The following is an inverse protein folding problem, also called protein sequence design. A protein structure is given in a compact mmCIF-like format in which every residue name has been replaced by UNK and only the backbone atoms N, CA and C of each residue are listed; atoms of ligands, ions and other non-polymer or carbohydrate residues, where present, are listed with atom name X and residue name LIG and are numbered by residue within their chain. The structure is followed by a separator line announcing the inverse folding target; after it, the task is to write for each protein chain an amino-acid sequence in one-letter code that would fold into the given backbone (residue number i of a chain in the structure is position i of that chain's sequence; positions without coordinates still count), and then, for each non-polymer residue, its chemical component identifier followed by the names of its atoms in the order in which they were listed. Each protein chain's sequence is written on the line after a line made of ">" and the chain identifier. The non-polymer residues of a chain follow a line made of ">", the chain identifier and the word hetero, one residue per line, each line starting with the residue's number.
data_IF_859963847851
#
_entry.id   IF_859963847851
#
_cell.length_a   1.000
_cell.length_b   1.000
_cell.length_c   1.000
_cell.angle_alpha   90.00
_cell.angle_beta   90.00
_cell.angle_gamma   90.00
#
_symmetry.space_group_name_H-M   'P 1'
#
loop_
_entity.id
_entity.type
_entity.pdbx_description
1 polymer ?
#
# COMPACT_ATOMS: atom_id res chain seq x y z
N UNK A 1 -31.70 -21.99 2.20
CA UNK A 1 -30.88 -20.34 2.91
C UNK A 1 -29.32 -20.68 2.68
N UNK A 2 -28.72 -21.49 1.76
CA UNK A 2 -27.58 -21.74 1.64
C UNK A 2 -26.62 -21.00 0.47
N UNK A 3 -27.87 -20.81 -0.26
CA UNK A 3 -27.00 -20.04 -1.78
C UNK A 3 -26.91 -18.54 -1.75
N UNK A 4 -27.13 -17.65 -0.77
CA UNK A 4 -27.04 -16.71 -0.50
C UNK A 4 -25.89 -15.89 -0.32
N UNK A 5 -24.86 -16.63 0.88
CA UNK A 5 -23.55 -16.81 1.52
C UNK A 5 -22.46 -17.24 0.31
N UNK A 6 -22.46 -17.79 -0.37
CA UNK A 6 -21.59 -17.75 -1.48
C UNK A 6 -21.53 -16.94 -2.84
N UNK A 7 -22.66 -16.08 -2.80
CA UNK A 7 -22.49 -15.50 -4.28
C UNK A 7 -21.73 -14.03 -3.32
N UNK A 8 -21.94 -13.34 -2.21
CA UNK A 8 -21.14 -12.20 -2.07
C UNK A 8 -19.52 -11.99 -2.12
N UNK A 9 -19.11 -12.90 -1.84
CA UNK A 9 -17.91 -12.93 -2.40
C UNK A 9 -17.85 -12.58 -3.71
N UNK A 10 -17.98 -13.07 -4.55
CA UNK A 10 -18.01 -13.52 -5.82
C UNK A 10 -18.56 -11.86 -6.60
N UNK A 11 -19.73 -11.50 -5.99
CA UNK A 11 -20.62 -10.13 -6.49
C UNK A 11 -19.23 -9.34 -6.34
N UNK A 12 -18.49 -9.24 -4.94
CA UNK A 12 -17.90 -8.33 -4.30
C UNK A 12 -16.37 -8.13 -5.21
N UNK A 13 -16.25 -9.15 -6.00
CA UNK A 13 -14.91 -9.61 -6.55
C UNK A 13 -15.28 -8.92 -8.02
N UNK A 14 -16.50 -9.47 -8.48
CA UNK A 14 -16.53 -8.86 -9.98
C UNK A 14 -17.02 -7.32 -10.21
N UNK A 15 -17.72 -7.26 -8.95
CA UNK A 15 -17.80 -5.39 -8.66
C UNK A 15 -16.60 -4.73 -8.93
N UNK A 16 -15.45 -5.24 -7.87
CA UNK A 16 -13.83 -4.50 -7.79
C UNK A 16 -13.34 -4.58 -8.99
N UNK A 17 -13.63 -5.53 -10.05
CA UNK A 17 -12.96 -5.96 -11.20
C UNK A 17 -13.57 -4.99 -12.51
N UNK A 18 -14.86 -4.77 -11.93
CA UNK A 18 -15.73 -3.65 -12.63
C UNK A 18 -14.53 -2.27 -12.82
N UNK A 19 -14.80 -2.10 -11.59
CA UNK A 19 -14.02 -0.76 -11.19
C UNK A 19 -12.29 -0.64 -11.99
N UNK A 20 -12.13 -1.56 -11.71
CA UNK A 20 -10.49 -1.65 -12.46
C UNK A 20 -10.55 -1.05 -13.56
N UNK A 21 -11.67 -1.73 -13.96
CA UNK A 21 -11.76 -1.90 -15.62
C UNK A 21 -12.44 -0.50 -16.09
N UNK A 22 -13.23 0.14 -15.81
CA UNK A 22 -13.81 1.44 -15.42
C UNK A 22 -12.58 2.63 -15.34
N UNK A 23 -11.73 2.08 -14.34
CA UNK A 23 -10.57 3.37 -13.92
C UNK A 23 -9.72 3.12 -15.21
N UNK A 24 -8.72 1.84 -15.74
CA UNK A 24 -8.43 1.71 -16.79
C UNK A 24 -8.77 2.01 -18.01
N UNK A 25 -10.16 2.56 -18.25
CA UNK A 25 -10.81 3.31 -19.52
C UNK A 25 -10.95 4.42 -19.35
N UNK A 26 -10.40 5.25 -18.26
CA UNK A 26 -10.01 6.76 -18.30
C UNK A 26 -8.13 6.71 -18.76
N UNK A 27 -7.46 6.23 -18.73
CA UNK A 27 -6.51 6.05 -18.98
C UNK A 27 -6.14 5.75 -20.70
N UNK A 28 -7.28 4.97 -21.58
CA UNK A 28 -7.33 4.29 -22.96
C UNK A 28 -6.62 5.02 -23.79
N UNK A 29 -6.62 6.63 -23.67
CA UNK A 29 -5.59 7.17 -24.55
C UNK A 29 -4.33 7.18 -24.67
N UNK A 30 -3.98 6.84 -23.13
CA UNK A 30 -2.38 6.51 -23.13
C UNK A 30 -1.35 5.89 -23.65
N UNK A 31 -0.39 6.13 -23.81
CA UNK A 31 0.39 5.32 -24.88
C UNK A 31 0.83 3.87 -23.78
N UNK A 32 0.73 3.07 -24.21
CA UNK A 32 0.94 1.76 -23.74
C UNK A 32 2.60 1.82 -23.81
N UNK A 33 3.35 0.77 -22.81
CA UNK A 33 4.98 0.53 -23.01
C UNK A 33 4.81 -0.50 -21.87
N UNK A 34 5.73 -1.67 -22.35
CA UNK A 34 5.68 -3.25 -21.60
C UNK A 34 7.05 -3.42 -20.59
N UNK A 35 6.41 -3.55 -19.66
CA UNK A 35 7.61 -4.48 -18.78
C UNK A 35 7.63 -6.02 -18.88
N UNK A 36 8.53 -6.27 -18.01
CA UNK A 36 8.69 -7.62 -17.40
C UNK A 36 7.67 -8.61 -16.51
N UNK A 37 6.67 -7.26 -15.96
CA UNK A 37 5.52 -7.41 -15.37
C UNK A 37 4.68 -6.81 -14.82
N UNK A 38 4.33 -5.67 -15.78
CA UNK A 38 3.30 -4.64 -16.23
C UNK A 38 3.10 -4.44 -17.53
N UNK A 39 1.62 -3.83 -17.24
CA UNK A 39 1.43 -3.57 -18.66
C UNK A 39 1.40 -1.77 -18.03
N UNK A 40 2.30 -1.16 -18.94
CA UNK A 40 2.13 0.56 -18.73
C UNK A 40 1.56 1.16 -19.51
N UNK A 41 1.03 1.73 -18.83
CA UNK A 41 0.29 3.25 -19.51
C UNK A 41 0.46 4.32 -19.18
N UNK A 42 1.17 5.37 -19.91
CA UNK A 42 1.86 6.71 -19.63
C UNK A 42 1.16 8.09 -20.44
N UNK A 43 1.10 8.81 -20.22
CA UNK A 43 0.88 10.01 -20.78
C UNK A 43 2.23 10.40 -21.85
N UNK A 44 1.56 10.80 -23.33
CA UNK A 44 2.20 11.56 -24.52
C UNK A 44 3.67 12.42 -23.35
N UNK A 45 3.07 13.11 -23.04
CA UNK A 45 3.65 14.62 -22.35
C UNK A 45 4.98 13.50 -21.57
N UNK A 46 4.45 12.73 -20.76
CA UNK A 46 6.23 12.24 -19.91
C UNK A 46 6.50 10.74 -20.75
N UNK A 47 6.23 10.40 -22.00
CA UNK A 47 6.62 9.58 -22.75
C UNK A 47 8.57 9.12 -22.38
N UNK A 48 8.92 9.70 -22.68
CA UNK A 48 10.60 9.99 -22.45
C UNK A 48 11.03 9.01 -21.09
N UNK A 49 10.25 9.22 -19.70
CA UNK A 49 10.26 8.58 -18.85
C UNK A 49 10.11 7.35 -18.65
N UNK A 50 9.37 6.92 -19.30
CA UNK A 50 8.60 5.24 -19.86
C UNK A 50 9.67 3.93 -19.50
N UNK A 51 10.90 4.37 -19.98
CA UNK A 51 12.03 3.21 -20.74
C UNK A 51 12.27 3.48 -18.59
N UNK A 52 12.50 4.33 -18.34
CA UNK A 52 13.26 4.23 -16.61
C UNK A 52 11.92 4.01 -15.73
N UNK A 53 10.83 4.10 -15.69
CA UNK A 53 9.62 3.90 -14.74
C UNK A 53 9.67 2.24 -15.37
N UNK A 54 9.64 2.28 -16.44
CA UNK A 54 9.27 0.41 -16.67
C UNK A 54 10.57 -0.04 -15.91
N UNK A 55 11.58 -0.19 -15.90
CA UNK A 55 12.87 -0.44 -15.29
C UNK A 55 13.05 -0.59 -13.83
N UNK A 56 12.15 0.53 -13.05
CA UNK A 56 12.45 1.08 -11.87
C UNK A 56 10.75 -0.17 -11.35
N UNK A 57 9.89 0.05 -12.34
CA UNK A 57 8.81 -0.92 -12.04
C UNK A 57 9.08 -2.57 -11.67
N UNK A 58 10.01 -3.22 -12.73
CA UNK A 58 10.70 -4.20 -12.67
C UNK A 58 11.88 -4.69 -11.42
N UNK A 59 12.38 -3.52 -11.18
CA UNK A 59 13.53 -3.87 -9.77
C UNK A 59 12.51 -3.79 -8.89
N UNK A 60 11.54 -2.65 -8.58
CA UNK A 60 10.69 -3.03 -7.19
C UNK A 60 10.12 -4.18 -7.63
N UNK A 61 9.17 -5.20 -8.23
CA UNK A 61 9.15 -6.31 -8.23
C UNK A 61 9.70 -7.27 -7.69
N UNK A 62 11.15 -7.63 -8.08
CA UNK A 62 12.54 -7.88 -7.78
C UNK A 62 12.66 -7.84 -6.23
N UNK A 63 12.07 -6.62 -5.64
CA UNK A 63 12.74 -6.70 -4.09
C UNK A 63 11.90 -6.57 -3.16
N UNK A 64 10.59 -6.43 -3.79
CA UNK A 64 9.17 -6.87 -2.90
C UNK A 64 8.96 -8.42 -2.70
N UNK A 65 9.38 -8.60 -3.93
CA UNK A 65 9.74 -10.70 -3.68
C UNK A 65 10.42 -11.56 -2.63
N UNK A 66 11.82 -10.19 -2.52
CA UNK A 66 12.70 -11.02 -1.72
C UNK A 66 11.71 -11.00 -0.11
N UNK A 67 11.19 -9.99 0.04
CA UNK A 67 10.22 -9.53 1.40
C UNK A 67 8.96 -10.40 1.55
N UNK A 68 8.09 -10.43 0.07
CA UNK A 68 7.05 -10.92 0.59
C UNK A 68 7.13 -11.97 -1.09
N UNK A 69 7.50 -13.07 -1.09
CA UNK A 69 7.44 -14.17 -1.64
C UNK A 69 6.31 -14.20 -2.10
N UNK A 70 5.79 -14.54 -3.55
CA UNK A 70 4.30 -14.70 -4.43
C UNK A 70 4.73 -15.02 -5.74
N UNK A 71 3.65 -15.81 -6.05
CA UNK A 71 3.76 -16.40 -7.81
C UNK A 71 3.16 -15.20 -8.35
N UNK A 72 4.18 -14.81 -9.64
CA UNK A 72 3.67 -13.75 -10.88
C UNK A 72 2.29 -14.62 -11.02
N UNK A 73 0.88 -13.34 -11.37
CA UNK A 73 0.18 -14.23 -12.49
C UNK A 73 0.84 -14.14 -13.81
N UNK A 74 -0.01 -15.17 -14.66
CA UNK A 74 -0.03 -14.69 -16.26
C UNK A 74 -0.09 -13.58 -16.70
N UNK A 75 -1.48 -13.15 -16.08
CA UNK A 75 -1.98 -11.67 -16.33
C UNK A 75 -1.01 -10.62 -15.31
N UNK A 76 -0.28 -9.51 -16.38
CA UNK A 76 -0.04 -8.69 -15.62
C UNK A 76 -0.18 -7.21 -14.99
N UNK A 77 -0.51 -6.99 -13.96
CA UNK A 77 -0.90 -5.82 -13.50
C UNK A 77 -0.62 -4.75 -14.34
N UNK A 78 -1.60 -3.74 -14.58
CA UNK A 78 -1.79 -2.52 -14.88
C UNK A 78 -0.71 -1.51 -13.42
N UNK A 79 -0.36 -0.96 -13.91
CA UNK A 79 1.02 0.17 -14.20
C UNK A 79 0.31 1.33 -14.86
N UNK A 80 -0.45 2.90 -14.19
CA UNK A 80 -0.64 4.07 -14.63
C UNK A 80 -0.18 4.79 -14.36
N UNK A 81 0.86 5.73 -15.22
CA UNK A 81 1.43 7.03 -14.71
C UNK A 81 0.26 8.30 -14.95
N UNK A 82 -0.04 8.66 -13.90
CA UNK A 82 -1.09 9.81 -14.22
C UNK A 82 -0.31 11.23 -13.96
N UNK A 83 -0.58 12.14 -15.18
CA UNK A 83 0.23 12.96 -15.92
C UNK A 83 0.33 14.48 -14.58
N UNK A 84 -0.92 14.27 -13.70
CA UNK A 84 -1.26 15.20 -12.56
C UNK A 84 -2.31 14.88 -11.76
N UNK A 85 -2.55 15.88 -10.48
CA UNK A 85 -3.38 14.74 -9.78
C UNK A 85 -4.88 15.57 -9.71
N UNK A 86 -4.71 16.39 -10.98
CA UNK A 86 -6.43 16.32 -11.02
C UNK A 86 -7.16 14.96 -11.63
N UNK A 87 -6.07 14.41 -13.03
CA UNK A 87 -5.96 13.25 -13.53
C UNK A 87 -6.35 12.01 -12.48
N UNK A 88 -5.11 12.31 -11.29
CA UNK A 88 -5.46 10.98 -10.62
C UNK A 88 -6.46 11.15 -9.67
N UNK A 89 -7.40 11.78 -9.24
CA UNK A 89 -8.42 12.41 -8.57
C UNK A 89 -9.90 11.93 -9.15
N UNK A 90 -9.65 12.75 -10.63
CA UNK A 90 -10.75 12.29 -11.34
C UNK A 90 -11.34 10.73 -11.38
N UNK A 91 -9.82 10.11 -11.87
CA UNK A 91 -10.34 8.26 -12.05
C UNK A 91 -10.82 7.42 -10.48
N UNK A 92 -10.68 8.39 -9.58
CA UNK A 92 -11.22 7.69 -8.58
C UNK A 92 -12.44 8.48 -7.84
N UNK A 93 -12.98 9.53 -8.33
CA UNK A 93 -14.11 10.58 -7.65
C UNK A 93 -13.78 10.83 -6.71
N UNK A 94 -12.64 11.15 -6.32
CA UNK A 94 -11.98 12.04 -4.77
C UNK A 94 -12.40 13.51 -5.01
N UNK A 95 -12.65 14.34 -3.84
CA UNK A 95 -13.21 15.55 -3.40
C UNK A 95 -11.53 15.99 -3.73
N UNK A 96 -11.48 17.68 -3.50
CA UNK A 96 -11.08 18.54 -3.44
C UNK A 96 -10.38 18.64 -1.99
N UNK A 97 -8.79 18.61 -1.88
CA UNK A 97 -8.28 18.41 -1.09
C UNK A 97 -7.56 16.74 -0.32
N UNK A 98 -8.37 16.15 -0.79
CA UNK A 98 -7.63 14.41 -1.17
C UNK A 98 -6.40 15.10 -1.88
N UNK A 99 -4.96 14.53 -1.94
CA UNK A 99 -3.87 14.36 -2.07
C UNK A 99 -3.16 12.42 -2.11
N UNK A 100 -2.61 12.05 -3.48
CA UNK A 100 -2.13 10.76 -3.21
C UNK A 100 -0.82 10.64 -4.39
N UNK A 101 -0.23 9.98 -3.76
CA UNK A 101 0.97 9.47 -4.61
C UNK A 101 0.72 8.29 -5.77
N UNK A 102 -0.08 7.85 -4.88
CA UNK A 102 -0.29 6.27 -5.88
C UNK A 102 -1.48 5.76 -4.87
N UNK A 103 -2.04 4.76 -5.58
CA UNK A 103 -3.68 4.54 -5.69
C UNK A 103 -3.43 2.52 -5.92
N UNK A 104 -3.46 1.79 -5.23
CA UNK A 104 -4.02 0.00 -5.59
C UNK A 104 -5.45 0.10 -5.62
N UNK A 105 -5.75 -0.43 -7.00
CA UNK A 105 -7.33 -1.01 -6.78
C UNK A 105 -7.38 -2.04 -7.96
N UNK A 106 -7.50 -3.56 -7.15
CA UNK A 106 -7.44 -4.40 -7.90
C UNK A 106 -6.43 -5.44 -8.65
N UNK A 107 -6.45 -5.21 -9.40
CA UNK A 107 -5.18 -5.20 -10.62
C UNK A 107 -4.21 -4.25 -11.28
N UNK A 108 -4.74 -2.99 -10.60
CA UNK A 108 -4.48 -1.86 -10.82
C UNK A 108 -3.59 -0.90 -10.15
N UNK A 109 -2.54 -0.35 -10.41
CA UNK A 109 -1.54 0.80 -9.73
C UNK A 109 -1.76 1.87 -10.32
N UNK A 110 -2.06 2.99 -9.80
CA UNK A 110 -2.12 4.01 -10.24
C UNK A 110 -1.19 5.32 -9.67
N UNK A 111 -0.04 5.49 -10.32
CA UNK A 111 0.76 6.25 -9.85
C UNK A 111 1.22 8.01 -10.00
N UNK A 112 1.44 9.01 -9.05
CA UNK A 112 1.51 10.57 -10.07
C UNK A 112 2.68 10.82 -11.07
N UNK A 113 3.15 11.01 -11.83
CA UNK A 113 3.99 10.85 -12.77
C UNK A 113 5.10 12.21 -11.75
N UNK A 114 6.28 11.75 -11.95
CA UNK A 114 7.29 12.35 -11.27
C UNK A 114 7.10 13.75 -11.85
N UNK A 115 6.69 14.15 -13.14
CA UNK A 115 6.95 15.63 -13.53
C UNK A 115 6.21 16.15 -12.86
N UNK A 116 5.10 15.59 -12.01
CA UNK A 116 3.95 16.47 -11.17
C UNK A 116 4.26 16.68 -9.90
N UNK A 117 5.77 16.47 -9.83
CA UNK A 117 5.96 16.43 -7.95
C UNK A 117 6.97 18.08 -8.13
N UNK A 118 5.77 19.07 -7.78
CA UNK A 118 6.15 20.31 -7.65
C UNK A 118 6.96 21.00 -6.68
N UNK A 119 6.56 19.96 -5.48
CA UNK A 119 7.48 20.10 -4.48
C UNK A 119 9.20 20.04 -4.56
N UNK A 120 9.51 19.22 -5.82
CA UNK A 120 11.00 18.91 -5.81
C UNK A 120 11.32 19.94 -7.07
N UNK A 121 12.70 19.97 -7.01
CA UNK A 121 13.00 20.99 -8.31
C UNK A 121 13.34 19.53 -9.12
N UNK A 122 12.67 20.55 -10.74
CA UNK A 122 12.26 19.47 -11.77
C UNK A 122 13.40 18.34 -12.35
N UNK A 123 15.05 18.94 -12.36
CA UNK A 123 16.33 18.27 -12.39
C UNK A 123 16.10 17.20 -11.50
N UNK A 124 15.74 17.45 -10.11
CA UNK A 124 15.55 15.94 -8.69
C UNK A 124 14.48 14.87 -9.12
N UNK A 125 13.69 15.24 -9.80
CA UNK A 125 12.19 14.81 -9.94
C UNK A 125 11.82 13.25 -9.96
N UNK A 126 12.63 13.03 -11.26
CA UNK A 126 12.75 11.54 -11.31
C UNK A 126 13.90 11.13 -10.20
N UNK A 127 14.93 11.24 -9.80
CA UNK A 127 15.56 10.95 -9.19
C UNK A 127 15.01 10.37 -7.80
N UNK A 128 14.34 11.62 -7.04
CA UNK A 128 13.40 11.69 -5.77
C UNK A 128 12.27 10.27 -6.09
N UNK A 129 11.82 10.40 -7.16
CA UNK A 129 10.84 9.27 -7.65
C UNK A 129 10.99 7.94 -7.47
N UNK A 130 12.29 7.46 -8.30
CA UNK A 130 12.95 6.67 -8.03
C UNK A 130 13.53 6.09 -6.53
N UNK A 131 13.93 6.96 -5.81
CA UNK A 131 13.88 7.05 -4.48
C UNK A 131 12.89 6.94 -3.22
N UNK A 132 11.73 7.66 -3.22
CA UNK A 132 10.72 7.66 -2.17
C UNK A 132 9.29 7.89 -2.92
N UNK A 133 9.28 6.84 -4.12
CA UNK A 133 7.63 7.33 -5.06
C UNK A 133 7.35 5.93 -4.49
N UNK A 134 6.16 6.47 -4.68
CA UNK A 134 5.08 5.11 -3.91
C UNK A 134 4.74 3.52 -4.63
N UNK A 135 5.87 3.02 -5.78
CA UNK A 135 5.39 1.62 -6.27
C UNK A 135 5.48 0.61 -5.66
N UNK A 136 6.59 0.93 -4.82
CA UNK A 136 7.04 -0.17 -3.15
C UNK A 136 5.73 -0.58 -2.65
N UNK A 137 4.94 0.45 -2.84
CA UNK A 137 3.92 0.93 -1.56
C UNK A 137 2.41 0.10 -2.11
N UNK A 138 2.25 0.37 -3.33
CA UNK A 138 1.20 0.12 -4.35
C UNK A 138 1.29 -0.99 -5.03
N UNK A 139 2.56 -1.68 -5.29
CA UNK A 139 2.60 -3.05 -5.45
C UNK A 139 2.78 -3.95 -4.32
N UNK A 140 3.28 -3.56 -3.12
CA UNK A 140 3.19 -4.23 -1.61
C UNK A 140 1.04 -4.71 -1.54
N UNK A 141 0.05 -3.85 -2.20
CA UNK A 141 -0.87 -4.15 -1.79
C UNK A 141 -1.85 -5.07 -2.82
N UNK A 142 -0.71 -5.23 -3.81
CA UNK A 142 -1.19 -6.11 -5.00
C UNK A 142 -0.48 -7.54 -4.29
N UNK A 143 0.21 -7.39 -4.14
CA UNK A 143 0.88 -8.89 -3.54
C UNK A 143 -0.10 -9.22 -2.12
N UNK A 144 -0.70 -8.47 -1.36
CA UNK A 144 -1.55 -8.82 -0.56
C UNK A 144 -2.81 -9.37 -0.87
N UNK A 145 -3.33 -8.81 -2.01
CA UNK A 145 -4.75 -9.13 -2.79
C UNK A 145 -4.00 -10.11 -3.39
N UNK A 146 -3.32 -10.99 -3.70
CA UNK A 146 -2.74 -11.84 -4.59
C UNK A 146 -2.81 -12.97 -3.73
N UNK A 147 -1.70 -12.47 -2.64
CA UNK A 147 -1.53 -13.77 -1.56
C UNK A 147 -3.00 -14.33 -0.58
N UNK A 148 -4.09 -13.02 -0.24
CA UNK A 148 -4.86 -13.45 0.89
C UNK A 148 -6.52 -13.00 0.16
N UNK A 149 -6.52 -12.46 -0.80
CA UNK A 149 -7.89 -12.14 -1.50
C UNK A 149 -8.77 -11.39 -0.65
N UNK A 150 -7.64 -10.63 -0.23
CA UNK A 150 -8.16 -9.40 0.71
C UNK A 150 -8.68 -9.58 1.79
N UNK A 151 -8.52 -11.01 2.77
CA UNK A 151 -8.65 -11.44 3.97
C UNK A 151 -7.53 -10.54 5.02
N UNK A 152 -8.04 -9.51 5.11
CA UNK A 152 -6.92 -8.65 6.38
C UNK A 152 -7.62 -7.45 6.90
N UNK A 153 -7.38 -7.00 7.92
CA UNK A 153 -8.07 -5.34 8.26
C UNK A 153 -7.26 -4.47 7.48
N UNK A 154 -7.71 -3.09 7.10
CA UNK A 154 -7.01 -2.16 5.78
C UNK A 154 -5.85 -1.58 6.88
N UNK A 155 -5.83 -1.45 8.14
CA UNK A 155 -4.78 -1.07 8.82
C UNK A 155 -3.31 -1.69 8.54
N UNK A 156 -3.73 -3.21 8.53
CA UNK A 156 -2.78 -4.37 8.43
C UNK A 156 -1.79 -3.93 7.03
N UNK A 157 -2.52 -3.59 6.13
CA UNK A 157 -2.48 -3.40 4.80
C UNK A 157 -1.62 -2.39 4.49
N UNK A 158 -1.87 -1.30 5.13
CA UNK A 158 -1.15 0.17 4.98
C UNK A 158 0.13 -0.11 5.64
N UNK A 159 -0.05 -0.83 6.88
CA UNK A 159 1.43 -1.06 7.67
C UNK A 159 2.39 -1.42 7.14
N UNK A 160 1.98 -2.88 6.50
CA UNK A 160 2.76 -3.79 5.43
C UNK A 160 3.31 -2.96 4.66
N UNK A 161 2.43 -2.22 3.92
CA UNK A 161 2.61 -1.34 2.45
C UNK A 161 4.04 -0.79 2.69
N UNK A 162 3.60 0.33 4.30
CA UNK A 162 4.68 1.05 4.39
C UNK A 162 6.12 0.60 5.02
N UNK A 163 5.83 -0.82 5.72
CA UNK A 163 7.14 -1.15 5.84
C UNK A 163 8.01 -1.70 5.06
N UNK A 164 7.31 -2.32 4.21
CA UNK A 164 8.16 -2.67 2.69
C UNK A 164 8.54 -1.37 1.83
N UNK A 165 7.94 -0.47 1.88
CA UNK A 165 8.75 0.69 0.98
C UNK A 165 9.64 1.06 2.13
N UNK A 166 9.62 1.14 3.66
CA UNK A 166 10.65 1.73 4.23
C UNK A 166 12.15 0.74 4.07
N UNK A 167 11.34 -0.66 4.00
CA UNK A 167 12.81 -1.55 3.88
C UNK A 167 13.64 -1.41 2.86
N UNK A 168 12.69 -0.83 1.82
CA UNK A 168 13.54 -0.81 0.29
C UNK A 168 14.14 0.37 0.38
N UNK A 169 13.45 1.42 0.99
CA UNK A 169 14.25 3.42 0.10
C UNK A 169 13.95 3.99 1.49
N UNK A 170 13.33 3.22 2.93
CA UNK A 170 14.07 4.17 4.03
C UNK A 170 13.05 5.37 4.28
N UNK A 171 12.03 5.46 3.02
CA UNK A 171 10.53 6.50 3.36
C UNK A 171 9.80 5.83 4.14
N UNK A 172 9.25 7.18 5.58
CA UNK A 172 7.89 7.03 6.17
C UNK A 172 7.31 8.41 6.03
N UNK A 173 6.26 8.02 6.46
CA UNK A 173 5.68 9.51 6.42
C UNK A 173 5.14 10.10 7.87
N UNK A 174 6.13 11.24 8.08
CA UNK A 174 5.93 11.45 9.54
C UNK A 174 5.54 13.25 9.19
N UNK A 175 4.46 14.05 9.99
CA UNK A 175 3.73 14.72 9.78
C UNK A 175 4.40 15.44 11.09
N UNK A 176 3.58 16.84 11.69
CA UNK A 176 3.87 17.10 12.97
C UNK A 176 2.82 16.83 13.98
N UNK A 177 1.97 16.22 13.60
CA UNK A 177 0.86 15.75 14.36
C UNK A 177 0.71 13.81 14.68
N UNK A 178 1.65 13.42 13.79
CA UNK A 178 1.80 11.68 13.83
C UNK A 178 2.95 11.44 14.75
N UNK A 179 3.34 11.92 15.97
CA UNK A 179 3.87 11.54 17.25
C UNK A 179 3.01 10.31 17.64
N UNK A 180 3.02 8.87 18.13
CA UNK A 180 2.65 8.43 18.86
C UNK A 180 2.92 8.54 20.71
N UNK A 181 2.76 9.97 20.61
CA UNK A 181 1.98 10.26 22.06
C UNK A 181 0.47 9.59 22.27
N UNK A 182 -0.29 10.09 21.39
CA UNK A 182 -1.66 10.16 20.74
C UNK A 182 -1.83 9.01 20.05
N UNK A 183 -2.96 7.62 20.00
CA UNK A 183 -2.69 7.06 18.74
C UNK A 183 -4.48 6.51 19.01
N UNK A 184 -4.57 6.18 17.60
CA UNK A 184 -6.40 5.70 17.86
C UNK A 184 -6.43 4.32 18.73
N UNK A 185 -7.49 3.72 18.74
CA UNK A 185 -7.71 2.15 19.56
C UNK A 185 -7.90 1.32 18.08
N UNK A 186 -7.66 0.10 18.15
CA UNK A 186 -7.97 -0.96 17.18
C UNK A 186 -9.16 -1.16 16.23
N UNK A 187 -9.94 -0.76 17.43
CA UNK A 187 -11.30 -0.07 17.06
C UNK A 187 -12.42 0.56 15.65
N UNK A 188 -11.30 1.72 15.74
CA UNK A 188 -11.07 2.96 15.52
C UNK A 188 -10.40 2.88 13.83
N UNK A 189 -9.21 2.02 13.94
CA UNK A 189 -8.29 1.84 12.80
C UNK A 189 -9.20 0.84 12.15
N UNK A 190 -10.08 0.04 12.54
CA UNK A 190 -10.81 -1.49 11.55
C UNK A 190 -12.18 -0.52 11.28
N UNK A 191 -12.83 0.92 11.94
CA UNK A 191 -14.37 0.98 11.36
C UNK A 191 -13.81 1.68 9.95
N UNK A 192 -13.06 2.86 9.76
CA UNK A 192 -13.15 3.50 8.70
C UNK A 192 -11.89 4.43 9.01
N UNK A 193 -10.64 3.41 8.50
CA UNK A 193 -8.99 3.90 8.26
C UNK A 193 -9.20 5.51 7.50
N UNK A 194 -9.82 5.51 6.69
CA UNK A 194 -9.89 6.80 5.49
C UNK A 194 -10.89 7.61 5.83
N UNK A 195 -11.76 7.67 6.95
CA UNK A 195 -11.95 9.11 7.33
C UNK A 195 -11.36 9.10 8.51
N UNK A 196 -10.30 8.92 9.06
CA UNK A 196 -9.28 9.32 10.31
C UNK A 196 -9.06 10.61 10.07
N UNK A 197 -8.89 12.04 11.10
CA UNK A 197 -8.73 13.08 10.66
C UNK A 197 -7.29 13.47 10.59
N UNK A 198 -6.60 12.39 11.33
CA UNK A 198 -5.14 12.08 11.41
C UNK A 198 -4.72 11.36 10.76
N UNK A 199 -4.95 11.74 9.51
CA UNK A 199 -4.19 10.23 8.64
C UNK A 199 -2.83 9.59 8.77
N UNK A 200 -1.64 11.06 8.64
CA UNK A 200 -0.45 10.82 9.11
C UNK A 200 -0.30 9.75 10.72
N UNK A 201 -0.64 10.22 11.32
CA UNK A 201 -0.58 9.50 12.45
C UNK A 201 -1.48 8.36 12.63
N UNK A 202 -2.42 7.61 11.75
CA UNK A 202 -3.19 6.33 11.65
C UNK A 202 -2.42 5.47 10.82
N UNK A 203 -1.35 6.02 9.83
CA UNK A 203 -0.86 4.87 8.86
C UNK A 203 0.51 5.05 9.40
N UNK A 204 1.46 5.78 10.22
CA UNK A 204 2.48 5.70 11.34
C UNK A 204 2.46 4.58 12.19
N UNK A 205 1.00 4.79 12.84
CA UNK A 205 0.36 3.96 13.75
C UNK A 205 0.25 2.20 12.99
N UNK A 206 -0.35 2.03 12.08
CA UNK A 206 -0.15 0.94 11.03
C UNK A 206 1.37 0.04 10.81
N UNK A 207 2.35 1.40 10.59
CA UNK A 207 3.57 0.95 10.42
C UNK A 207 4.45 0.36 11.58
N UNK A 208 3.94 1.03 12.74
CA UNK A 208 4.49 0.60 13.47
C UNK A 208 3.80 -0.43 14.20
N UNK A 209 2.63 -0.97 14.20
CA UNK A 209 1.78 -2.37 14.99
C UNK A 209 2.74 -3.35 13.77
N UNK A 210 2.80 -3.34 12.15
CA UNK A 210 3.72 -4.18 11.33
C UNK A 210 5.05 -4.37 11.89
N UNK A 211 5.71 -3.11 12.38
CA UNK A 211 6.99 -3.18 12.34
C UNK A 211 7.19 -3.92 13.88
N UNK A 212 6.53 -4.23 14.45
CA UNK A 212 6.26 -4.62 15.80
C UNK A 212 5.89 -6.08 15.88
N UNK A 213 5.01 -6.73 14.94
CA UNK A 213 5.07 -8.30 14.62
C UNK A 213 6.31 -8.60 13.65
N UNK A 214 7.07 -7.50 12.77
CA UNK A 214 8.18 -7.80 12.66
C UNK A 214 9.41 -8.33 13.41
N UNK A 215 9.09 -7.59 14.47
CA UNK A 215 10.20 -7.40 15.62
C UNK A 215 10.42 -8.95 16.44
N UNK A 216 9.28 -9.04 16.57
CA UNK A 216 8.96 -10.58 17.26
C UNK A 216 9.28 -11.53 16.37
N UNK A 217 9.40 -11.86 14.92
CA UNK A 217 9.18 -12.96 14.53
C UNK A 217 9.65 -13.12 12.68
N UNK A 218 10.27 -11.89 12.46
CA UNK A 218 10.65 -11.42 11.03
C UNK A 218 9.70 -11.14 10.33
N UNK A 219 10.50 -11.10 8.83
CA UNK A 219 9.46 -10.95 7.74
C UNK A 219 8.78 -12.42 7.24
N UNK A 220 9.54 -13.45 8.16
CA UNK A 220 9.20 -15.10 7.73
C UNK A 220 7.76 -15.08 8.73
N UNK A 221 7.53 -14.48 9.95
CA UNK A 221 6.65 -14.73 10.57
C UNK A 221 5.20 -13.86 10.24
N UNK A 222 5.69 -12.61 9.65
CA UNK A 222 4.67 -11.70 8.92
C UNK A 222 3.64 -12.94 7.53
N UNK A 223 5.27 -13.75 6.46
CA UNK A 223 5.08 -14.77 5.58
C UNK A 223 4.05 -15.74 6.01
N UNK A 224 4.36 -16.08 6.99
CA UNK A 224 2.87 -17.21 8.08
C UNK A 224 1.60 -16.38 8.16
N UNK A 225 1.46 -15.43 8.23
CA UNK A 225 0.49 -14.51 8.54
C UNK A 225 -0.49 -14.71 7.53
N UNK A 226 0.14 -14.19 6.04
CA UNK A 226 -0.17 -14.11 5.09
C UNK A 226 -0.84 -15.30 4.66
N UNK A 227 -0.08 -15.96 4.66
CA UNK A 227 0.11 -17.75 3.78
C UNK A 227 -1.57 -18.15 4.62
N UNK A 228 -1.41 -17.82 6.10
CA UNK A 228 -2.95 -18.37 7.04
C UNK A 228 -4.38 -17.36 6.40
N UNK A 229 -3.72 -16.33 6.20
CA UNK A 229 -4.96 -15.00 5.47
C UNK A 229 -5.36 -15.56 4.38
N UNK A 230 -4.61 -16.12 3.38
CA UNK A 230 -4.62 -17.04 2.09
C UNK A 230 -5.60 -18.26 2.00
N UNK A 231 -5.60 -18.75 3.39
CA UNK A 231 -6.43 -20.03 3.50
C UNK A 231 -8.16 -19.37 4.23
N UNK A 232 -7.69 -18.00 4.34
CA UNK A 232 -9.43 -18.58 5.10
C UNK A 232 -9.56 -18.48 6.24
N UNK A 233 -8.09 -18.05 7.26
CA UNK A 233 -7.89 -17.81 8.38
C UNK A 233 -8.14 -16.73 8.96
N UNK A 234 -8.96 -15.94 9.63
CA UNK A 234 -9.07 -14.57 10.21
C UNK A 234 -8.08 -14.16 10.72
N UNK A 235 -7.69 -12.92 10.45
CA UNK A 235 -6.76 -11.90 11.53
C UNK A 235 -6.26 -12.25 12.98
N UNK A 236 -7.19 -12.23 13.07
CA UNK A 236 -6.68 -12.11 15.19
C UNK A 236 -6.44 -14.05 15.30
N UNK A 237 -7.08 -15.19 14.40
CA UNK A 237 -7.09 -16.07 14.60
C UNK A 237 -5.63 -16.67 14.59
N UNK A 238 -4.98 -16.40 13.39
CA UNK A 238 -3.70 -16.20 12.85
C UNK A 238 -2.44 -15.14 13.60
N UNK A 239 -3.04 -14.49 13.91
CA UNK A 239 -2.26 -13.88 15.09
C UNK A 239 -1.77 -14.77 16.38
N UNK A 240 -2.97 -15.13 16.68
CA UNK A 240 -3.11 -15.67 18.24
C UNK A 240 -2.09 -17.14 17.52
N UNK A 241 -2.42 -18.33 16.49
CA UNK A 241 -1.88 -19.19 16.28
C UNK A 241 -0.06 -19.10 15.80
N UNK A 242 0.40 -17.48 15.08
CA UNK A 242 1.73 -17.38 14.70
C UNK A 242 2.48 -16.72 15.70
N UNK A 243 1.73 -16.18 16.57
CA UNK A 243 2.43 -14.96 17.48
C UNK A 243 2.02 -15.36 18.83
N UNK A 244 1.40 -16.04 19.23
CA UNK A 244 0.32 -16.32 20.76
C UNK A 244 -0.15 -14.94 21.48
N UNK A 245 -0.64 -14.64 20.60
CA UNK A 245 -1.08 -12.60 20.98
C UNK A 245 -2.55 -12.74 20.57
N UNK A 246 -3.63 -12.46 21.54
CA UNK A 246 -4.66 -12.10 21.09
C UNK A 246 -5.00 -10.70 21.02
N UNK A 247 -6.48 -10.16 20.58
CA UNK A 247 -6.36 -8.72 20.14
C UNK A 247 -6.01 -7.71 21.30
N UNK A 248 -6.27 -8.45 22.27
CA UNK A 248 -5.78 -7.50 23.87
C UNK A 248 -3.95 -7.39 23.88
N UNK A 249 -3.91 -8.59 24.24
CA UNK A 249 -2.13 -9.01 24.51
C UNK A 249 -1.25 -8.29 23.15
N UNK A 250 -2.31 -8.52 22.10
CA UNK A 250 -1.49 -7.36 21.02
C UNK A 250 -1.34 -5.75 20.96
N UNK A 251 -2.70 -5.65 21.60
CA UNK A 251 -2.19 -4.26 21.67
C UNK A 251 -1.31 -3.82 22.69
N UNK A 252 -1.78 -4.12 24.17
CA UNK A 252 -0.68 -3.78 25.17
C UNK A 252 0.61 -3.96 25.22
N UNK A 253 1.19 -5.38 24.21
CA UNK A 253 2.72 -5.50 24.24
C UNK A 253 3.02 -4.66 23.12
N UNK A 254 2.26 -4.23 22.23
CA UNK A 254 2.78 -3.07 20.89
C UNK A 254 3.10 -1.80 21.84
N UNK A 255 2.46 -1.62 22.53
CA UNK A 255 2.45 -0.06 22.97
C UNK A 255 3.59 0.05 24.01
N UNK A 256 3.93 -1.58 24.54
CA UNK A 256 4.76 -1.32 25.45
C UNK A 256 6.15 -1.43 24.43
N UNK A 257 6.62 -2.47 23.58
CA UNK A 257 7.11 -2.12 22.87
C UNK A 257 7.59 -1.06 21.81
N UNK A 258 6.45 0.09 21.30
CA UNK A 258 6.77 1.51 21.16
C UNK A 258 7.21 2.17 21.95
N UNK A 259 7.23 2.33 23.01
CA UNK A 259 7.39 3.47 23.95
C UNK A 259 9.03 3.20 24.07
N UNK A 260 9.65 2.35 23.57
CA UNK A 260 11.22 1.57 23.92
C UNK A 260 12.12 2.49 22.61
N UNK A 261 11.15 3.05 22.04
CA UNK A 261 12.22 3.45 20.93
C UNK A 261 11.51 5.48 20.15
N UNK A 262 12.57 6.02 20.40
CA UNK A 262 12.29 7.35 20.65
C UNK A 262 11.90 7.44 19.02
N UNK A 263 11.83 7.07 17.89
CA UNK A 263 11.62 7.25 16.74
C UNK A 263 9.73 7.68 16.61
N UNK A 264 8.96 6.78 17.14
CA UNK A 264 7.54 6.97 17.08
C UNK A 264 7.63 8.01 17.86
N UNK A 265 8.38 9.05 18.41
CA UNK A 265 8.39 9.95 19.03
C UNK A 265 8.16 11.70 18.37
N UNK A 266 9.54 11.09 17.37
CA UNK A 266 9.89 12.30 16.65
C UNK A 266 8.55 12.56 15.69
N UNK A 267 8.94 14.07 15.26
CA UNK A 267 7.48 14.74 14.40
C UNK A 267 8.68 15.52 13.09
N UNK A 268 8.26 15.76 12.23
CA UNK A 268 8.73 16.21 11.42
C UNK A 268 9.25 17.53 11.87
N UNK A 269 10.23 18.08 11.86
CA UNK A 269 10.75 19.33 12.26
C UNK A 269 10.30 20.34 10.86
N UNK A 270 9.57 21.46 11.56
CA UNK A 270 9.04 22.44 10.47
C UNK A 270 10.61 22.81 9.85
N UNK A 271 10.45 22.74 8.53
CA UNK A 271 11.90 23.44 7.61
C UNK A 271 11.13 24.73 7.03
#
# INVERSE_FOLDING_TARGET
>A
MLAVSLLLPHAAVAWRAGQAAVLRSHYAGFERVESDYFHIRINAADSELAPRLAQEADRVVGEVAKLLPHIHKTDKPWLIIAPDQKTLKAAFSWGEGTGALGVYMVDTLTILSPSAWDWVTKEKRLEVFLAEGPLAHEYTHYVLDLRTGGNYPYWFSEGLAQLVEYKLNGYEWVEQDSSLSDFYTLAELESDFTALDRQALAYRQALSKVSYLESLRGMEGLNDLLDDLGRGISFYQALSEIYGLDRGSFTEQWQSWFRQDQRWFLTASRK
#
